data_IF_774790907690
#
_entry.id   IF_774790907690
#
_cell.length_a   1.000
_cell.length_b   1.000
_cell.length_c   1.000
_cell.angle_alpha   90.00
_cell.angle_beta   90.00
_cell.angle_gamma   90.00
#
_symmetry.space_group_name_H-M   'P 1'
#
loop_
_entity.id
_entity.type
_entity.pdbx_description
1 polymer ?
#
# COMPACT_ATOMS: atom_id res chain seq x y z
N UNK A 1 -3.31 12.89 -22.20
CA UNK A 1 -3.02 10.95 -22.18
C UNK A 1 -3.47 10.51 -20.62
N UNK A 2 -3.77 9.24 -20.76
CA UNK A 2 -4.22 9.07 -19.70
C UNK A 2 -3.26 9.06 -18.28
N UNK A 3 -3.21 8.82 -17.24
CA UNK A 3 -2.50 8.52 -15.89
C UNK A 3 -2.69 7.55 -15.37
N UNK A 4 -2.21 6.30 -16.63
CA UNK A 4 -3.05 4.69 -15.84
C UNK A 4 -1.93 4.98 -14.49
N UNK A 5 -0.60 5.38 -14.47
CA UNK A 5 -0.12 4.60 -12.89
C UNK A 5 -1.26 5.67 -11.67
N UNK A 6 -1.63 6.46 -11.82
CA UNK A 6 -2.56 7.25 -11.09
C UNK A 6 -3.41 6.43 -10.77
N UNK A 7 -4.30 5.76 -11.82
CA UNK A 7 -5.64 4.86 -11.64
C UNK A 7 -5.01 3.40 -10.65
N UNK A 8 -4.09 3.28 -11.11
CA UNK A 8 -3.71 1.67 -10.58
C UNK A 8 -3.16 1.77 -9.09
N UNK A 9 -2.81 3.40 -8.39
CA UNK A 9 -2.50 3.59 -7.57
C UNK A 9 -3.99 3.83 -6.46
N UNK A 10 -4.84 4.52 -7.34
CA UNK A 10 -6.44 4.62 -6.52
C UNK A 10 -6.90 3.52 -6.13
N UNK A 11 -6.81 2.55 -7.11
CA UNK A 11 -7.62 1.37 -7.22
C UNK A 11 -7.01 -0.11 -5.88
N UNK A 12 -5.90 0.26 -6.36
CA UNK A 12 -4.72 -0.22 -4.64
C UNK A 12 -5.32 0.22 -3.53
N UNK A 13 -5.18 1.29 -3.23
CA UNK A 13 -5.49 2.04 -2.28
C UNK A 13 -7.10 2.04 -2.40
N UNK A 14 -7.50 1.81 -2.63
CA UNK A 14 -8.83 1.44 -2.90
C UNK A 14 -9.52 0.14 -2.13
N UNK A 15 -8.20 -0.89 -2.31
CA UNK A 15 -8.54 -2.35 -1.71
C UNK A 15 -7.98 -2.21 -0.20
N UNK A 16 -7.20 -1.43 -0.46
CA UNK A 16 -6.56 -1.52 1.20
C UNK A 16 -7.86 -0.80 2.46
N UNK A 17 -8.35 0.35 1.46
CA UNK A 17 -9.26 1.20 2.55
C UNK A 17 -10.41 0.12 2.94
N UNK A 18 -10.79 -0.98 2.11
CA UNK A 18 -12.17 -1.89 2.09
C UNK A 18 -11.99 -2.85 2.47
N UNK A 19 -10.57 -3.28 2.90
CA UNK A 19 -10.43 -4.71 3.52
C UNK A 19 -9.40 -3.82 4.79
N UNK A 20 -9.52 -3.18 5.51
CA UNK A 20 -8.56 -2.42 6.16
C UNK A 20 -8.53 -3.28 7.55
N UNK A 21 -9.83 -3.53 8.12
CA UNK A 21 -10.30 -4.25 9.22
C UNK A 21 -9.74 -5.68 9.32
N UNK A 22 -9.75 -6.45 7.52
CA UNK A 22 -9.25 -7.37 7.76
C UNK A 22 -8.11 -7.48 7.83
N UNK A 23 -7.30 -6.73 7.26
CA UNK A 23 -5.93 -6.92 6.96
C UNK A 23 -5.42 -6.42 7.93
N UNK A 24 -5.96 -5.42 9.10
CA UNK A 24 -5.37 -5.00 10.09
C UNK A 24 -4.97 -6.82 11.28
N UNK A 25 -6.04 -7.32 11.30
CA UNK A 25 -6.31 -8.60 12.09
C UNK A 25 -4.86 -9.69 11.56
N UNK A 26 -4.52 -9.65 10.98
CA UNK A 26 -3.76 -10.46 10.05
C UNK A 26 -2.40 -9.94 10.36
N UNK A 27 -2.12 -8.70 9.33
CA UNK A 27 -0.88 -7.89 8.83
C UNK A 27 -0.59 -6.72 10.52
N UNK A 28 -1.54 -6.72 11.53
CA UNK A 28 -1.07 -5.24 11.82
C UNK A 28 0.42 -5.13 11.99
N UNK A 29 0.70 -3.70 12.12
CA UNK A 29 2.06 -3.08 11.90
C UNK A 29 3.23 -3.51 10.77
N UNK A 30 2.64 -4.17 9.77
CA UNK A 30 3.02 -4.65 8.77
C UNK A 30 3.25 -4.23 7.62
N UNK A 31 4.32 -3.92 6.38
CA UNK A 31 3.85 -3.21 5.49
C UNK A 31 3.55 -4.31 4.49
N UNK A 32 2.52 -3.91 3.74
CA UNK A 32 1.90 -4.84 3.08
C UNK A 32 1.93 -3.86 1.56
N UNK A 33 2.20 -5.47 0.16
CA UNK A 33 2.16 -4.97 -0.71
C UNK A 33 1.30 -5.22 -1.64
N UNK A 34 0.64 -4.26 -2.44
CA UNK A 34 -0.59 -4.24 -3.18
C UNK A 34 -0.02 -4.53 -4.48
N UNK A 35 -0.99 -5.03 -5.87
CA UNK A 35 -0.80 -5.04 -6.81
C UNK A 35 -2.18 -5.45 -7.78
N UNK A 36 -2.16 -4.56 -8.27
CA UNK A 36 -3.64 -4.75 -9.16
C UNK A 36 -4.82 -5.27 -8.29
N UNK A 37 -4.99 -4.96 -7.52
CA UNK A 37 -6.01 -4.70 -5.85
C UNK A 37 -5.79 -6.11 -5.23
N UNK A 38 -4.51 -6.68 -5.30
CA UNK A 38 -4.33 -7.98 -4.41
C UNK A 38 -3.31 -7.44 -3.69
N UNK A 39 -3.73 -8.64 -2.49
CA UNK A 39 -2.67 -8.16 -1.31
C UNK A 39 -0.99 -9.65 -1.93
N UNK A 40 -0.07 -9.38 -2.20
CA UNK A 40 0.72 -9.92 -2.74
C UNK A 40 1.69 -10.44 -1.22
N UNK A 41 1.97 -8.90 -0.29
CA UNK A 41 2.22 -10.16 0.74
C UNK A 41 2.72 -9.15 1.92
N UNK A 42 3.37 -9.23 2.93
CA UNK A 42 3.60 -8.49 4.26
C UNK A 42 4.70 -8.62 4.39
N UNK A 43 5.29 -7.24 4.82
CA UNK A 43 6.94 -7.62 5.19
C UNK A 43 7.45 -6.68 6.44
N UNK A 44 8.10 -6.58 7.05
CA UNK A 44 8.80 -6.18 8.23
C UNK A 44 8.69 -4.41 7.96
N UNK A 45 9.55 -4.02 6.66
CA UNK A 45 10.03 -3.14 6.56
C UNK A 45 9.18 -2.66 4.97
N UNK A 46 9.42 -0.96 4.84
CA UNK A 46 9.01 -0.49 3.81
C UNK A 46 10.22 -1.16 2.55
N UNK A 47 11.72 -1.11 3.12
CA UNK A 47 12.47 -1.52 1.86
C UNK A 47 11.88 -2.71 1.97
N UNK A 48 12.06 -3.77 2.21
CA UNK A 48 11.90 -4.96 1.80
C UNK A 48 10.62 -5.37 1.32
N UNK A 49 9.24 -4.63 1.61
CA UNK A 49 7.70 -4.77 0.75
C UNK A 49 8.52 -4.08 -0.36
N UNK A 50 9.02 -2.78 -1.13
CA UNK A 50 9.88 -2.52 -1.92
C UNK A 50 10.51 -2.75 -2.73
N UNK A 51 11.33 -3.98 -2.24
CA UNK A 51 12.21 -4.74 -2.90
C UNK A 51 11.35 -5.86 -3.82
N UNK A 52 10.75 -6.16 -3.09
CA UNK A 52 9.94 -7.73 -3.23
C UNK A 52 9.09 -6.63 -4.75
N UNK A 53 8.65 -5.99 -4.39
CA UNK A 53 7.31 -5.81 -5.21
C UNK A 53 8.54 -5.14 -6.99
N UNK A 54 9.59 -4.57 -6.66
CA UNK A 54 10.47 -4.55 -7.98
C UNK A 54 11.09 -5.36 -8.02
N UNK A 55 11.40 -6.58 -7.35
CA UNK A 55 11.80 -7.86 -8.05
C UNK A 55 10.81 -8.59 -8.94
N UNK A 56 9.38 -8.74 -8.59
CA UNK A 56 8.68 -8.86 -8.91
C UNK A 56 7.66 -8.29 -10.15
N UNK A 57 7.68 -7.47 -9.92
CA UNK A 57 7.31 -6.61 -10.92
C UNK A 57 7.77 -5.69 -12.24
N UNK A 58 9.15 -5.01 -11.29
CA UNK A 58 9.73 -4.73 -12.01
C UNK A 58 9.72 -2.84 -11.75
N UNK A 59 10.32 -1.83 -11.83
CA UNK A 59 10.67 -0.87 -11.24
C UNK A 59 9.74 0.46 -12.23
N UNK A 60 8.88 0.06 -13.10
CA UNK A 60 7.95 0.86 -13.75
C UNK A 60 6.65 0.15 -13.73
N UNK A 61 6.91 -0.73 -12.87
CA UNK A 61 5.51 -0.98 -12.13
C UNK A 61 4.53 -0.69 -11.03
N UNK A 62 3.21 -0.85 -11.03
CA UNK A 62 2.41 0.33 -10.00
C UNK A 62 2.11 -0.50 -8.96
N UNK A 63 2.66 -0.80 -8.36
CA UNK A 63 2.65 -1.23 -6.69
C UNK A 63 2.63 -0.38 -5.76
N UNK A 64 1.59 -0.93 -4.25
CA UNK A 64 1.41 0.13 -3.71
C UNK A 64 2.11 -0.66 -2.36
N UNK A 65 2.86 0.44 -1.64
CA UNK A 65 3.36 -0.33 -0.17
C UNK A 65 2.86 0.53 0.78
N UNK A 66 1.99 -0.18 1.97
CA UNK A 66 1.32 0.25 2.71
C UNK A 66 1.53 0.15 3.97
N UNK A 67 1.54 1.02 4.70
CA UNK A 67 2.01 0.77 6.43
C UNK A 67 0.27 -0.03 6.57
N UNK A 68 0.27 -0.53 7.46
CA UNK A 68 -0.91 -0.89 8.33
C UNK A 68 -0.55 -0.84 9.72
N UNK A 69 -1.55 0.41 10.42
CA UNK A 69 -1.39 0.47 11.48
C UNK A 69 -2.95 0.66 12.32
N UNK A 70 -3.00 0.33 13.45
CA UNK A 70 -4.11 0.58 13.75
C UNK A 70 -4.56 2.14 13.84
N UNK A 71 -3.85 3.30 14.70
CA UNK A 71 -3.86 4.49 14.17
C UNK A 71 -3.36 5.13 13.58
N UNK A 72 -3.96 5.63 12.55
CA UNK A 72 -3.07 5.99 11.51
C UNK A 72 -2.96 7.78 12.38
N UNK A 73 -1.54 8.63 12.36
CA UNK A 73 -1.34 9.93 12.78
C UNK A 73 -2.11 10.75 11.34
N UNK A 74 -2.72 11.31 12.84
CA UNK A 74 -4.05 11.69 11.80
C UNK A 74 -3.23 13.36 11.48
N UNK A 75 -2.48 13.34 11.59
CA UNK A 75 -2.54 14.35 11.03
C UNK A 75 -1.80 14.32 10.57
N UNK A 76 -1.68 13.79 10.17
CA UNK A 76 -1.09 14.11 9.35
C UNK A 76 -1.72 14.34 8.27
N UNK A 77 -2.64 14.33 8.37
CA UNK A 77 -2.89 14.26 7.57
C UNK A 77 -3.23 15.52 7.27
N UNK A 78 -3.22 16.13 7.92
CA UNK A 78 -3.03 16.59 7.47
C UNK A 78 -3.24 17.34 7.08
N UNK A 79 -2.54 17.14 7.33
CA UNK A 79 -2.38 18.13 7.21
C UNK A 79 -2.60 18.71 6.43
N UNK A 80 -2.22 18.23 6.46
CA UNK A 80 -2.34 18.58 6.25
C UNK A 80 -1.88 19.54 5.78
N UNK A 81 -1.81 19.10 5.70
CA UNK A 81 -2.16 19.47 4.86
C UNK A 81 -2.47 20.25 4.72
N UNK A 82 -2.17 20.45 4.90
CA UNK A 82 -2.14 20.41 4.72
C UNK A 82 -1.92 21.54 4.39
#
# INVERSE_FOLDING_TARGET
MEDMGEKDLSRNLDFVNKNKESLLKEHKNKFILVFEEELVGSYDSYERAAEEGVRLYGLDANFLVYHLVEKEPLNFIMEAAI
#
